data_IF_368047764203
#
_entry.id   IF_368047764203
#
_cell.length_a   1.000
_cell.length_b   1.000
_cell.length_c   1.000
_cell.angle_alpha   90.00
_cell.angle_beta   90.00
_cell.angle_gamma   90.00
#
_symmetry.space_group_name_H-M   'P 1'
#
loop_
_entity.id
_entity.type
_entity.pdbx_description
1 polymer ?
#
# COMPACT_ATOMS: atom_id res chain seq x y z
N UNK A 1 3.02 -26.40 -14.29
CA UNK A 1 1.91 -25.91 -13.45
C UNK A 1 1.39 -24.89 -14.20
N UNK A 2 0.36 -24.56 -14.72
CA UNK A 2 -1.02 -23.28 -14.78
C UNK A 2 -0.31 -21.84 -15.39
N UNK A 3 -0.04 -22.04 -16.51
CA UNK A 3 -0.01 -20.24 -17.46
C UNK A 3 -1.44 -19.87 -17.56
N UNK A 4 -2.53 -20.83 -17.33
CA UNK A 4 -3.66 -20.40 -18.04
C UNK A 4 -4.68 -19.36 -16.73
N UNK A 5 -4.05 -18.91 -15.48
CA UNK A 5 -5.21 -18.30 -15.30
C UNK A 5 -4.73 -16.88 -14.77
N UNK A 6 -3.38 -16.36 -15.33
CA UNK A 6 -3.00 -14.88 -14.84
C UNK A 6 -3.74 -14.25 -16.11
N UNK A 7 -4.30 -15.23 -17.61
CA UNK A 7 -4.15 -14.77 -18.90
C UNK A 7 -6.11 -14.68 -18.22
N UNK A 8 -6.94 -15.22 -17.36
CA UNK A 8 -8.17 -15.27 -17.65
C UNK A 8 -8.43 -14.40 -16.79
N UNK A 9 -7.83 -13.77 -15.75
CA UNK A 9 -7.92 -12.52 -15.15
C UNK A 9 -7.64 -11.42 -15.81
N UNK A 10 -7.21 -11.16 -16.30
CA UNK A 10 -6.56 -9.96 -17.56
C UNK A 10 -8.15 -9.67 -18.30
N UNK A 11 -8.11 -10.76 -18.77
CA UNK A 11 -9.44 -10.91 -19.92
C UNK A 11 -10.91 -10.51 -19.17
N UNK A 12 -11.12 -11.09 -17.80
CA UNK A 12 -12.28 -10.93 -16.94
C UNK A 12 -12.22 -9.05 -17.10
N UNK A 13 -11.43 -8.33 -16.41
CA UNK A 13 -11.18 -7.56 -16.02
C UNK A 13 -10.98 -6.27 -17.32
N UNK A 14 -10.79 -6.87 -18.28
CA UNK A 14 -10.99 -6.36 -19.54
C UNK A 14 -12.60 -5.88 -20.22
N UNK A 15 -13.81 -7.12 -19.95
CA UNK A 15 -14.75 -7.55 -20.02
C UNK A 15 -15.66 -6.67 -18.94
N UNK A 16 -15.63 -6.73 -17.83
CA UNK A 16 -15.84 -6.05 -16.99
C UNK A 16 -15.68 -4.50 -17.14
N UNK A 17 -14.60 -3.84 -17.63
CA UNK A 17 -14.49 -2.16 -17.84
C UNK A 17 -15.59 -1.88 -19.31
N UNK A 18 -15.64 -2.80 -20.01
CA UNK A 18 -15.95 -3.14 -21.41
C UNK A 18 -17.80 -2.78 -21.32
N UNK A 19 -18.41 -4.38 -20.74
CA UNK A 19 -19.78 -4.00 -19.75
C UNK A 19 -19.83 -2.86 -19.11
N UNK A 20 -19.17 -2.04 -17.95
CA UNK A 20 -19.50 -0.71 -17.26
C UNK A 20 -19.28 0.78 -18.33
N UNK A 21 -18.47 0.53 -19.29
CA UNK A 21 -18.75 1.85 -20.73
C UNK A 21 -20.09 1.20 -21.41
N UNK A 22 -20.41 -0.12 -22.13
CA UNK A 22 -21.98 0.11 -22.24
C UNK A 22 -23.12 0.28 -21.90
N UNK A 23 -22.77 0.00 -20.46
CA UNK A 23 -24.38 0.03 -19.67
C UNK A 23 -24.16 1.82 -19.21
N UNK A 24 -23.49 2.12 -19.71
CA UNK A 24 -22.89 3.79 -19.42
C UNK A 24 -23.48 4.00 -20.81
N UNK A 25 -23.55 4.02 -21.54
CA UNK A 25 -23.51 4.80 -22.94
C UNK A 25 -25.20 3.96 -22.53
N UNK A 26 -25.56 3.30 -22.90
CA UNK A 26 -27.38 2.34 -23.71
C UNK A 26 -28.36 3.43 -21.87
N UNK A 27 -27.79 3.61 -21.31
CA UNK A 27 -28.24 4.60 -20.29
C UNK A 27 -28.47 5.82 -20.68
N UNK A 28 -27.48 6.36 -20.80
CA UNK A 28 -27.56 8.27 -21.80
C UNK A 28 -27.89 7.94 -22.99
N UNK A 29 -27.98 6.76 -23.92
CA UNK A 29 -29.11 6.82 -25.03
C UNK A 29 -30.54 6.60 -25.11
N UNK A 30 -30.74 6.47 -23.76
CA UNK A 30 -32.12 5.97 -23.00
C UNK A 30 -32.89 7.44 -22.79
N UNK A 31 -31.69 8.09 -22.33
CA UNK A 31 -32.63 9.54 -21.84
C UNK A 31 -32.72 10.40 -22.43
N UNK A 32 -31.55 10.54 -23.41
CA UNK A 32 -32.36 11.55 -25.13
C UNK A 32 -33.14 11.51 -26.11
N UNK A 33 -33.83 10.16 -25.88
CA UNK A 33 -35.05 9.45 -26.72
C UNK A 33 -36.59 9.86 -26.18
N UNK A 34 -36.46 10.85 -25.11
CA UNK A 34 -38.36 10.78 -24.92
C UNK A 34 -38.35 12.26 -24.80
N UNK A 35 -39.48 13.01 -25.60
CA UNK A 35 -40.38 13.84 -25.14
C UNK A 35 -40.85 14.32 -26.38
N UNK A 36 -41.96 14.38 -26.54
CA UNK A 36 -42.97 14.66 -25.39
C UNK A 36 -44.64 14.12 -25.66
N UNK A 37 -45.00 13.68 -24.13
CA UNK A 37 -46.48 13.56 -24.05
C UNK A 37 -46.68 13.98 -22.72
N UNK A 38 -46.45 15.33 -21.74
CA UNK A 38 -47.19 15.45 -20.60
C UNK A 38 -48.18 14.65 -19.99
N UNK A 39 -48.54 13.94 -19.24
CA UNK A 39 -49.75 13.86 -18.50
C UNK A 39 -49.11 14.03 -16.81
N UNK A 40 -50.11 14.95 -16.08
CA UNK A 40 -50.09 15.74 -15.04
C UNK A 40 -50.23 14.95 -13.62
N UNK A 41 -49.94 13.37 -13.72
CA UNK A 41 -50.03 12.80 -12.76
C UNK A 41 -48.60 11.96 -12.07
N UNK A 42 -47.64 12.10 -13.34
CA UNK A 42 -46.25 11.39 -12.41
C UNK A 42 -45.37 12.50 -11.41
N UNK A 43 -45.68 13.58 -11.71
CA UNK A 43 -44.92 14.51 -10.76
C UNK A 43 -44.43 14.93 -9.91
N UNK A 44 -45.21 13.98 -8.77
CA UNK A 44 -45.14 13.88 -7.45
C UNK A 44 -44.54 12.64 -6.73
N UNK A 45 -44.00 11.60 -7.78
CA UNK A 45 -43.46 10.67 -7.46
C UNK A 45 -41.88 10.73 -7.79
N UNK A 46 -41.21 11.40 -8.78
CA UNK A 46 -40.14 11.91 -8.78
C UNK A 46 -39.14 12.35 -8.22
N UNK A 47 -39.88 13.88 -7.72
CA UNK A 47 -39.51 15.11 -7.23
C UNK A 47 -38.69 13.96 -5.16
N UNK A 48 -39.31 13.26 -5.26
CA UNK A 48 -39.17 12.64 -3.77
C UNK A 48 -38.28 11.61 -3.74
N UNK A 49 -37.54 11.10 -4.76
CA UNK A 49 -36.92 10.04 -5.28
C UNK A 49 -35.62 10.88 -5.61
N UNK A 50 -35.43 12.08 -6.44
CA UNK A 50 -33.85 12.91 -6.69
C UNK A 50 -33.80 13.48 -5.04
N UNK A 51 -34.90 14.35 -4.68
CA UNK A 51 -34.22 14.18 -3.15
C UNK A 51 -33.60 13.99 -2.50
N UNK A 52 -34.26 12.39 -2.26
CA UNK A 52 -33.03 11.15 -1.53
C UNK A 52 -31.65 11.10 -2.16
N UNK A 53 -31.53 10.88 -3.25
CA UNK A 53 -30.47 10.76 -4.38
C UNK A 53 -29.94 11.68 -3.57
N UNK A 54 -30.15 13.00 -3.70
CA UNK A 54 -28.76 14.33 -3.59
C UNK A 54 -28.20 14.28 -1.93
N UNK A 55 -29.39 14.13 -1.00
CA UNK A 55 -28.34 13.60 0.15
C UNK A 55 -28.07 12.89 0.35
N UNK A 56 -27.52 11.90 -0.37
CA UNK A 56 -27.00 10.30 -0.09
C UNK A 56 -25.77 10.78 -0.50
N UNK A 57 -25.51 11.38 -1.78
CA UNK A 57 -24.04 12.11 -2.37
C UNK A 57 -23.14 13.26 -1.69
N UNK A 58 -24.40 14.11 -1.01
CA UNK A 58 -23.81 15.05 -0.37
C UNK A 58 -22.67 15.19 0.91
N UNK A 59 -23.67 14.02 1.37
CA UNK A 59 -22.49 13.52 3.09
C UNK A 59 -21.04 12.50 2.58
N UNK A 60 -21.08 12.03 1.39
CA UNK A 60 -19.63 11.34 1.27
C UNK A 60 -19.33 11.70 0.67
N UNK A 61 -19.51 13.56 -0.37
CA UNK A 61 -18.85 14.69 -1.02
C UNK A 61 -17.96 15.01 -0.03
N UNK A 62 -18.23 15.89 0.80
CA UNK A 62 -17.87 17.00 2.18
C UNK A 62 -16.65 15.71 2.49
N UNK A 63 -16.11 14.61 2.68
CA UNK A 63 -15.65 13.75 3.69
C UNK A 63 -14.16 13.62 2.38
N UNK A 64 -14.51 13.41 1.13
CA UNK A 64 -13.60 12.99 -0.02
C UNK A 64 -13.27 14.82 -0.25
N UNK A 65 -14.00 15.25 -0.55
CA UNK A 65 -13.49 16.42 -1.27
C UNK A 65 -12.58 17.79 -0.24
N UNK A 66 -12.28 17.26 1.58
CA UNK A 66 -11.28 17.73 2.21
C UNK A 66 -9.68 17.34 1.76
N UNK A 67 -9.44 16.23 0.98
CA UNK A 67 -8.37 15.74 0.76
C UNK A 67 -7.79 15.65 -0.55
N UNK A 68 -8.66 16.40 -1.13
CA UNK A 68 -8.45 16.21 -2.93
C UNK A 68 -7.81 17.33 -3.73
N UNK A 69 -7.55 18.37 -2.70
CA UNK A 69 -6.75 19.71 -3.39
C UNK A 69 -5.20 19.43 -3.66
N UNK A 70 -5.34 18.75 -4.23
CA UNK A 70 -3.99 18.53 -4.78
C UNK A 70 -3.45 19.37 -6.19
N UNK A 71 -2.60 20.59 -6.25
CA UNK A 71 -2.26 20.84 -6.87
C UNK A 71 -2.40 20.72 -8.68
N UNK A 72 -1.97 19.47 -8.79
CA UNK A 72 -2.35 18.68 -10.29
C UNK A 72 -3.88 19.21 -10.34
N UNK A 73 -5.22 18.62 -9.81
CA UNK A 73 -6.31 19.27 -9.82
C UNK A 73 -7.04 20.67 -10.07
N UNK A 74 -6.14 21.37 -9.28
CA UNK A 74 -6.18 22.70 -9.45
C UNK A 74 -5.95 23.16 -11.25
N UNK A 75 -4.97 22.68 -11.62
CA UNK A 75 -4.27 22.99 -12.96
C UNK A 75 -5.78 22.38 -14.13
N UNK A 76 -6.10 21.40 -13.85
CA UNK A 76 -7.36 20.72 -14.63
C UNK A 76 -8.77 21.53 -14.63
N UNK A 77 -8.96 22.16 -13.21
CA UNK A 77 -10.28 22.92 -12.69
C UNK A 77 -9.87 23.86 -13.65
N UNK A 78 -8.53 24.77 -13.30
CA UNK A 78 -8.30 26.47 -14.26
C UNK A 78 -8.64 25.80 -15.63
N UNK A 79 -7.90 24.84 -16.21
CA UNK A 79 -8.07 24.64 -17.93
C UNK A 79 -10.11 24.31 -18.28
N UNK A 80 -10.00 23.80 -17.36
CA UNK A 80 -12.28 23.44 -17.85
C UNK A 80 -12.72 24.55 -17.25
N UNK A 81 -12.58 25.49 -16.68
CA UNK A 81 -12.63 26.82 -16.06
C UNK A 81 -12.51 27.94 -17.34
N UNK A 82 -11.69 28.00 -17.67
CA UNK A 82 -10.97 28.90 -19.02
C UNK A 82 -11.69 28.61 -19.67
N UNK A 83 -11.80 26.70 -20.72
CA UNK A 83 -12.24 26.16 -21.52
C UNK A 83 -14.53 26.86 -21.64
N UNK A 84 -14.59 26.73 -20.51
CA UNK A 84 -15.94 27.49 -19.99
C UNK A 84 -16.53 28.05 -20.50
N UNK A 85 -15.28 29.23 -19.56
CA UNK A 85 -15.29 31.14 -20.06
C UNK A 85 -15.55 31.31 -21.65
N UNK A 86 -14.42 30.77 -22.14
CA UNK A 86 -14.43 30.75 -23.84
C UNK A 86 -15.60 30.59 -24.49
N UNK A 87 -16.34 29.32 -23.93
CA UNK A 87 -17.55 28.61 -24.59
C UNK A 87 -18.25 29.57 -24.06
N UNK A 88 -18.85 30.43 -22.86
CA UNK A 88 -19.49 31.42 -22.89
C UNK A 88 -19.78 32.38 -23.54
N UNK A 89 -18.07 32.84 -23.96
CA UNK A 89 -18.12 34.39 -24.65
C UNK A 89 -18.28 33.82 -25.95
N UNK A 90 -18.42 32.80 -26.48
CA UNK A 90 -18.39 32.44 -27.98
C UNK A 90 -20.04 32.30 -28.43
N UNK A 91 -20.89 31.90 -27.22
CA UNK A 91 -22.08 31.40 -27.14
C UNK A 91 -23.06 32.58 -27.43
N UNK A 92 -22.70 33.77 -26.90
CA UNK A 92 -23.32 34.94 -27.18
C UNK A 92 -23.39 35.56 -28.47
N UNK A 93 -22.51 35.24 -29.04
CA UNK A 93 -22.32 35.78 -30.81
C UNK A 93 -23.00 34.30 -31.93
N UNK A 94 -23.40 33.64 -31.44
CA UNK A 94 -23.41 32.49 -32.46
C UNK A 94 -25.55 32.16 -32.40
N UNK A 95 -25.30 31.88 -33.65
CA UNK A 95 -26.81 31.09 -33.98
C UNK A 95 -27.43 29.89 -33.47
N UNK A 96 -28.80 29.95 -32.99
CA UNK A 96 -29.43 28.88 -31.77
C UNK A 96 -29.32 28.16 -32.58
N UNK A 97 -29.28 27.66 -34.38
CA UNK A 97 -29.09 26.43 -34.72
C UNK A 97 -28.16 25.50 -34.41
N UNK A 98 -26.69 26.18 -33.87
CA UNK A 98 -25.66 25.52 -33.87
C UNK A 98 -25.03 24.99 -32.74
N UNK A 99 -25.96 25.45 -31.54
CA UNK A 99 -25.29 25.59 -30.09
C UNK A 99 -25.35 23.95 -29.88
N UNK A 100 -26.31 22.55 -30.48
CA UNK A 100 -26.07 21.06 -30.31
C UNK A 100 -24.34 20.71 -30.83
N UNK A 101 -24.18 20.97 -31.85
CA UNK A 101 -22.50 21.09 -32.17
C UNK A 101 -21.82 21.18 -31.48
N UNK A 102 -21.45 22.66 -30.87
CA UNK A 102 -21.05 22.87 -30.41
C UNK A 102 -20.81 22.32 -28.59
N UNK A 103 -21.80 21.55 -28.52
CA UNK A 103 -21.89 21.17 -26.79
C UNK A 103 -21.54 19.29 -27.24
N UNK A 104 -21.52 18.98 -28.16
CA UNK A 104 -21.04 17.93 -28.99
C UNK A 104 -19.90 17.82 -28.90
N UNK A 105 -18.91 18.62 -29.71
CA UNK A 105 -17.97 18.79 -29.98
C UNK A 105 -17.18 19.22 -28.47
N UNK A 106 -17.40 19.85 -27.28
CA UNK A 106 -17.42 20.23 -25.70
C UNK A 106 -16.96 18.96 -25.04
N UNK A 107 -18.20 18.25 -25.41
CA UNK A 107 -18.68 16.72 -24.61
C UNK A 107 -17.37 15.59 -24.92
N UNK A 108 -17.06 15.70 -26.66
CA UNK A 108 -15.65 15.10 -27.21
C UNK A 108 -13.95 15.10 -26.80
N UNK A 109 -13.86 16.63 -26.45
CA UNK A 109 -12.87 17.36 -26.33
C UNK A 109 -12.73 17.17 -24.24
N UNK A 110 -13.44 17.23 -23.50
CA UNK A 110 -13.53 16.54 -22.31
C UNK A 110 -13.52 15.74 -22.11
N UNK A 111 -13.96 14.35 -22.55
CA UNK A 111 -14.24 13.05 -22.99
C UNK A 111 -12.83 12.62 -23.10
N UNK A 112 -11.94 13.24 -24.11
CA UNK A 112 -10.99 12.61 -24.37
C UNK A 112 -9.82 13.26 -23.35
N UNK A 113 -9.85 14.43 -22.85
CA UNK A 113 -8.99 14.79 -21.94
C UNK A 113 -8.66 14.17 -20.44
N UNK A 114 -10.09 13.53 -20.10
CA UNK A 114 -10.54 12.76 -18.95
C UNK A 114 -9.79 11.24 -19.30
N UNK A 115 -10.53 11.02 -20.16
CA UNK A 115 -9.74 9.22 -20.87
C UNK A 115 -8.05 9.47 -20.83
N UNK A 116 -7.35 10.60 -21.05
CA UNK A 116 -5.86 10.53 -21.15
C UNK A 116 -5.37 10.87 -19.67
N UNK A 117 -6.06 11.92 -19.10
CA UNK A 117 -5.51 12.44 -17.82
C UNK A 117 -5.69 11.26 -16.56
N UNK A 118 -6.70 10.45 -16.67
CA UNK A 118 -7.16 9.84 -15.47
C UNK A 118 -6.33 8.53 -15.40
N UNK A 119 -6.06 7.89 -16.59
CA UNK A 119 -4.96 6.98 -16.55
C UNK A 119 -3.49 7.43 -16.24
N UNK A 120 -3.11 8.45 -16.66
CA UNK A 120 -1.66 8.88 -16.73
C UNK A 120 -1.63 9.66 -14.82
N UNK A 121 -2.66 10.46 -14.53
CA UNK A 121 -2.67 10.33 -12.59
C UNK A 121 -2.58 9.14 -12.13
N UNK A 122 -3.44 7.83 -12.18
CA UNK A 122 -3.26 6.88 -11.77
C UNK A 122 -2.04 5.97 -11.87
N UNK A 123 -1.39 6.32 -12.84
CA UNK A 123 0.08 5.63 -12.87
C UNK A 123 1.03 6.15 -11.91
N UNK A 124 0.94 7.55 -11.86
CA UNK A 124 1.87 8.70 -10.96
C UNK A 124 1.21 8.08 -9.37
N UNK A 125 0.10 8.06 -9.27
CA UNK A 125 -0.03 7.72 -7.53
C UNK A 125 0.19 6.10 -7.47
N UNK A 126 0.08 5.20 -8.42
CA UNK A 126 0.53 3.85 -8.51
C UNK A 126 1.75 3.60 -7.80
N UNK A 127 2.68 4.56 -8.76
CA UNK A 127 4.03 4.55 -8.33
C UNK A 127 4.56 4.95 -6.96
N UNK A 128 3.81 6.24 -6.70
CA UNK A 128 4.26 6.54 -5.40
C UNK A 128 3.65 5.77 -4.40
N UNK A 129 2.84 4.86 -4.52
CA UNK A 129 2.32 4.07 -3.64
C UNK A 129 3.09 2.95 -2.90
N UNK A 130 3.72 2.23 -4.50
CA UNK A 130 4.42 1.23 -4.54
C UNK A 130 6.06 1.46 -4.06
N UNK A 131 6.16 2.87 -4.12
CA UNK A 131 7.70 3.27 -3.60
C UNK A 131 7.56 3.56 -2.13
N UNK A 132 6.35 4.04 -1.92
CA UNK A 132 6.01 4.13 -0.19
C UNK A 132 5.99 2.40 0.30
N UNK A 133 5.14 1.26 -0.04
CA UNK A 133 5.35 0.32 0.18
C UNK A 133 6.48 -0.65 0.17
N UNK A 134 7.22 -0.23 -0.25
CA UNK A 134 9.01 -1.00 -0.18
C UNK A 134 9.34 -0.49 0.46
N UNK A 135 9.55 0.89 0.65
CA UNK A 135 10.35 1.44 1.64
C UNK A 135 9.61 1.27 3.37
N UNK A 136 8.38 1.22 3.43
CA UNK A 136 7.51 0.81 4.98
C UNK A 136 8.28 -0.60 4.93
N UNK A 137 8.20 -1.63 3.80
CA UNK A 137 8.32 -3.10 3.97
C UNK A 137 10.02 -3.00 4.56
N UNK A 138 10.95 -2.14 3.74
CA UNK A 138 12.40 -2.05 4.03
C UNK A 138 12.52 -1.63 5.39
N UNK A 139 11.97 -0.70 6.38
CA UNK A 139 11.68 -0.33 7.62
C UNK A 139 11.34 -1.35 8.74
N UNK A 140 10.47 -1.88 8.01
CA UNK A 140 9.34 -2.90 8.68
C UNK A 140 10.88 -4.29 9.34
N UNK A 141 11.49 -4.28 8.13
CA UNK A 141 12.73 -5.64 7.84
C UNK A 141 13.64 -5.36 8.98
N UNK A 142 14.55 -3.91 8.88
CA UNK A 142 15.37 -3.90 9.51
C UNK A 142 14.50 -3.28 11.25
N UNK A 143 13.46 -2.97 11.25
CA UNK A 143 13.31 -2.87 12.84
C UNK A 143 13.12 -4.44 13.28
N UNK A 144 12.09 -5.08 12.43
CA UNK A 144 12.46 -6.83 13.18
C UNK A 144 13.81 -7.71 13.58
N UNK A 145 14.93 -7.08 12.65
CA UNK A 145 16.06 -7.48 12.64
C UNK A 145 16.70 -6.91 14.31
N UNK A 146 16.73 -5.55 14.50
CA UNK A 146 16.86 -5.18 15.58
C UNK A 146 15.72 -5.47 16.73
N UNK A 147 14.55 -5.89 16.63
CA UNK A 147 14.09 -6.59 17.80
C UNK A 147 14.35 -8.17 17.84
N UNK A 148 14.70 -8.68 17.52
CA UNK A 148 15.25 -10.23 17.23
C UNK A 148 17.33 -10.32 17.90
N UNK A 149 17.71 -8.89 17.06
CA UNK A 149 19.19 -8.70 18.35
C UNK A 149 18.81 -8.98 19.55
N UNK A 150 17.92 -7.40 20.16
CA UNK A 150 17.69 -7.73 20.91
C UNK A 150 16.73 -8.97 21.95
N UNK A 151 16.48 -9.58 21.59
CA UNK A 151 16.06 -10.45 22.32
C UNK A 151 16.91 -11.97 22.42
N UNK A 152 17.92 -11.68 21.41
CA UNK A 152 19.35 -12.58 21.67
C UNK A 152 19.56 -12.28 22.36
N UNK A 153 20.27 -10.79 22.79
CA UNK A 153 20.85 -10.04 24.00
C UNK A 153 20.53 -10.31 24.91
N UNK A 154 19.35 -10.14 25.47
CA UNK A 154 18.61 -10.35 26.27
C UNK A 154 18.36 -12.10 26.57
N UNK A 155 18.37 -12.63 26.23
CA UNK A 155 18.43 -14.58 26.48
C UNK A 155 19.91 -14.59 26.77
N UNK A 156 21.27 -14.10 25.94
CA UNK A 156 22.21 -14.41 26.38
C UNK A 156 22.90 -14.14 27.68
N UNK A 157 22.09 -12.69 27.94
CA UNK A 157 22.16 -11.76 29.21
C UNK A 157 21.26 -12.60 30.41
N UNK A 158 20.69 -13.57 30.27
CA UNK A 158 19.40 -14.13 31.50
C UNK A 158 20.90 -15.72 31.71
N UNK A 159 21.22 -15.92 30.20
CA UNK A 159 21.97 -17.04 30.52
C UNK A 159 23.12 -17.05 30.97
N UNK A 160 24.04 -15.83 30.72
CA UNK A 160 25.27 -15.50 31.92
C UNK A 160 24.93 -14.99 33.27
N UNK A 161 24.18 -14.66 33.64
CA UNK A 161 23.52 -14.55 34.75
C UNK A 161 23.47 -15.68 35.64
N UNK A 162 22.93 -16.35 34.89
CA UNK A 162 22.30 -18.07 35.73
C UNK A 162 23.11 -19.06 35.22
N UNK A 163 24.62 -18.57 35.19
CA UNK A 163 25.52 -19.91 34.41
C UNK A 163 26.19 -20.82 35.44
N UNK A 164 26.11 -20.78 36.69
CA UNK A 164 26.45 -21.21 37.73
C UNK A 164 25.29 -21.46 38.43
N UNK A 165 24.24 -22.05 38.07
CA UNK A 165 22.68 -22.33 38.68
C UNK A 165 22.50 -23.16 37.57
N UNK A 166 22.54 -23.70 36.60
CA UNK A 166 21.80 -23.75 35.20
C UNK A 166 22.06 -25.35 35.50
N UNK A 167 20.21 -25.66 36.04
CA UNK A 167 20.15 -27.34 35.98
C UNK A 167 19.81 -28.00 34.46
N UNK A 168 19.80 -29.26 34.59
CA UNK A 168 19.62 -29.86 33.35
C UNK A 168 18.31 -29.49 32.49
N UNK A 169 17.26 -29.32 33.28
CA UNK A 169 15.74 -29.38 33.26
C UNK A 169 15.81 -27.63 32.37
N UNK A 170 16.55 -26.86 33.09
CA UNK A 170 16.41 -25.15 32.45
C UNK A 170 17.33 -25.11 31.33
N UNK A 171 18.68 -25.79 31.24
CA UNK A 171 19.39 -26.26 29.76
C UNK A 171 18.48 -26.27 28.56
N UNK A 172 17.63 -27.72 28.92
CA UNK A 172 16.65 -27.80 27.74
C UNK A 172 15.95 -27.00 27.34
N UNK A 173 14.83 -26.65 28.53
CA UNK A 173 14.17 -25.22 28.48
C UNK A 173 14.25 -24.10 27.29
N UNK A 174 15.66 -23.41 27.61
CA UNK A 174 16.70 -22.59 27.00
C UNK A 174 17.05 -22.81 25.46
N UNK A 175 17.53 -24.04 25.44
CA UNK A 175 17.81 -24.55 24.20
C UNK A 175 16.51 -24.83 23.10
N UNK A 176 15.36 -24.41 23.55
CA UNK A 176 13.67 -24.72 22.86
C UNK A 176 13.43 -23.15 22.48
N UNK A 177 13.85 -22.38 23.48
CA UNK A 177 13.69 -21.08 23.27
C UNK A 177 14.62 -20.55 22.43
N UNK A 178 16.02 -21.07 22.11
CA UNK A 178 16.71 -20.88 20.94
C UNK A 178 16.51 -21.78 20.00
N UNK A 179 16.01 -22.41 19.81
CA UNK A 179 15.38 -23.26 18.52
C UNK A 179 14.43 -22.47 17.96
N UNK A 180 13.33 -21.88 18.96
CA UNK A 180 12.28 -21.13 18.11
C UNK A 180 12.53 -19.94 17.91
N UNK A 181 13.66 -19.25 18.56
CA UNK A 181 14.32 -18.00 18.22
C UNK A 181 15.01 -18.13 16.45
N UNK A 182 15.76 -19.23 16.33
CA UNK A 182 15.92 -19.49 15.05
C UNK A 182 15.17 -19.63 13.78
N UNK A 183 14.12 -20.00 14.39
CA UNK A 183 12.97 -20.87 13.79
C UNK A 183 12.06 -19.41 13.03
N UNK A 184 12.05 -18.73 14.30
CA UNK A 184 11.29 -17.01 13.66
C UNK A 184 12.43 -15.98 13.11
N UNK A 185 13.68 -15.87 13.55
CA UNK A 185 14.54 -15.52 12.33
C UNK A 185 15.04 -15.71 11.23
N UNK A 186 14.55 -17.33 10.94
CA UNK A 186 14.65 -17.33 9.47
C UNK A 186 13.23 -17.48 8.87
N UNK A 187 12.21 -17.23 9.39
CA UNK A 187 10.92 -16.62 8.80
C UNK A 187 10.76 -15.47 8.57
N UNK A 188 11.06 -14.40 9.24
CA UNK A 188 10.84 -13.23 9.36
C UNK A 188 12.20 -12.41 8.35
N UNK A 189 12.97 -13.25 7.95
CA UNK A 189 13.53 -12.91 6.39
C UNK A 189 13.76 -13.77 5.08
N UNK A 190 12.94 -14.16 5.34
CA UNK A 190 12.99 -15.21 4.35
C UNK A 190 13.03 -15.15 3.00
N UNK A 191 12.52 -13.66 3.31
CA UNK A 191 12.01 -13.06 2.10
C UNK A 191 12.69 -11.76 1.66
N UNK A 192 13.91 -11.59 2.58
CA UNK A 192 14.66 -10.46 2.52
C UNK A 192 16.01 -10.47 1.32
N UNK A 193 15.84 -9.59 0.52
CA UNK A 193 17.09 -9.76 -0.72
C UNK A 193 17.85 -8.48 0.09
N UNK A 194 17.84 -7.56 0.85
CA UNK A 194 18.86 -6.59 1.70
C UNK A 194 20.34 -6.94 1.76
N UNK A 195 21.35 -7.38 1.03
CA UNK A 195 22.91 -8.29 1.61
C UNK A 195 23.41 -7.81 2.64
N UNK A 196 23.23 -6.41 3.47
CA UNK A 196 23.65 -6.30 4.40
C UNK A 196 22.59 -7.32 5.64
N UNK A 197 21.31 -6.88 5.57
CA UNK A 197 20.46 -8.01 6.78
C UNK A 197 20.17 -9.28 6.54
N UNK A 198 20.77 -9.98 4.99
CA UNK A 198 21.38 -11.39 5.32
C UNK A 198 22.27 -11.44 5.83
N UNK A 199 23.66 -10.73 6.00
CA UNK A 199 24.76 -11.01 6.50
C UNK A 199 24.15 -10.58 7.92
N UNK A 200 23.63 -9.72 8.72
CA UNK A 200 22.97 -9.71 9.75
C UNK A 200 22.33 -11.08 10.39
N UNK A 201 21.81 -11.14 10.02
CA UNK A 201 20.44 -12.87 9.99
C UNK A 201 21.81 -13.74 9.70
N UNK A 202 22.71 -14.31 9.12
CA UNK A 202 23.50 -15.27 9.05
C UNK A 202 24.42 -15.23 10.33
N UNK A 203 25.10 -13.63 10.85
CA UNK A 203 25.89 -13.40 12.11
C UNK A 203 25.09 -14.13 13.62
N UNK A 204 23.87 -13.44 13.61
CA UNK A 204 22.78 -13.61 14.62
C UNK A 204 22.83 -15.60 14.65
N UNK A 205 22.16 -15.69 13.54
CA UNK A 205 22.03 -17.59 13.43
C UNK A 205 23.52 -17.95 13.93
N UNK A 206 24.48 -17.43 13.50
CA UNK A 206 26.15 -18.59 14.14
C UNK A 206 25.62 -17.78 15.73
N UNK A 207 25.77 -17.02 16.36
CA UNK A 207 25.81 -16.76 17.96
C UNK A 207 25.03 -17.17 18.67
N UNK A 208 23.50 -17.72 18.31
CA UNK A 208 22.54 -18.33 18.75
C UNK A 208 22.56 -19.98 18.23
N UNK A 209 23.20 -20.64 17.30
CA UNK A 209 23.99 -21.87 17.47
C UNK A 209 25.09 -22.22 18.18
N UNK A 210 26.11 -21.35 18.50
CA UNK A 210 27.26 -21.28 19.72
C UNK A 210 26.81 -21.14 20.79
N UNK A 211 25.60 -20.31 21.36
CA UNK A 211 24.83 -20.82 22.43
C UNK A 211 24.32 -22.10 22.19
N UNK A 212 23.21 -22.67 21.49
CA UNK A 212 22.84 -24.18 21.93
C UNK A 212 24.39 -25.24 22.00
N UNK A 213 25.23 -24.99 21.42
CA UNK A 213 26.63 -25.78 21.31
C UNK A 213 26.74 -25.63 23.09
N UNK A 214 27.06 -24.58 23.14
CA UNK A 214 27.57 -24.47 24.58
C UNK A 214 26.72 -24.66 25.87
N UNK A 215 25.42 -24.68 25.38
CA UNK A 215 24.14 -25.50 26.77
C UNK A 215 24.58 -26.90 26.02
N UNK A 216 24.81 -27.61 25.48
CA UNK A 216 24.69 -28.75 25.12
C UNK A 216 25.94 -29.80 25.40
N UNK A 217 27.08 -28.62 25.71
CA UNK A 217 28.03 -29.15 25.95
C UNK A 217 28.66 -29.16 27.42
N UNK A 218 27.11 -28.52 27.65
CA UNK A 218 27.64 -28.35 29.46
C UNK A 218 28.49 -27.88 30.67
N UNK A 219 29.87 -26.98 29.58
CA UNK A 219 31.07 -26.57 30.18
C UNK A 219 30.24 -25.08 30.05
N UNK A 220 29.86 -24.31 31.35
CA UNK A 220 29.97 -23.19 31.39
C UNK A 220 31.08 -22.48 31.35
N UNK A 221 31.94 -22.16 30.17
CA UNK A 221 33.02 -21.58 30.00
C UNK A 221 32.77 -20.10 29.98
N UNK A 222 32.86 -19.51 31.03
CA UNK A 222 32.83 -17.61 31.33
C UNK A 222 33.86 -16.60 30.30
N UNK A 223 34.30 -17.53 29.39
CA UNK A 223 35.23 -16.57 28.31
C UNK A 223 34.62 -16.85 27.60
N UNK A 224 34.08 -17.77 26.60
CA UNK A 224 32.95 -17.71 25.92
C UNK A 224 32.10 -17.37 25.92
N UNK A 225 31.31 -17.10 26.66
CA UNK A 225 29.96 -16.71 27.36
C UNK A 225 30.80 -14.96 27.21
N UNK A 226 31.62 -14.60 26.91
CA UNK A 226 31.91 -12.79 27.38
C UNK A 226 32.16 -12.95 25.77
N UNK A 227 33.53 -13.62 24.98
CA UNK A 227 33.52 -13.02 23.97
C UNK A 227 31.68 -12.88 22.79
N UNK A 228 30.87 -14.02 22.99
CA UNK A 228 29.45 -14.15 22.51
C UNK A 228 28.87 -13.08 22.79
N UNK A 229 29.12 -12.69 24.06
CA UNK A 229 28.44 -11.16 24.64
C UNK A 229 29.16 -10.04 23.25
N UNK A 230 30.09 -9.78 23.66
CA UNK A 230 31.42 -8.88 22.87
C UNK A 230 30.38 -8.60 20.98
N UNK A 231 30.42 -10.49 20.81
CA UNK A 231 29.72 -10.42 19.44
C UNK A 231 28.49 -10.07 19.02
N UNK A 232 27.65 -10.14 20.21
CA UNK A 232 26.54 -9.86 20.04
C UNK A 232 25.97 -8.19 20.73
N UNK A 233 26.90 -7.33 21.21
CA UNK A 233 27.28 -6.24 21.41
C UNK A 233 27.60 -5.29 20.09
N UNK A 234 28.46 -6.19 19.40
CA UNK A 234 28.50 -5.52 18.26
C UNK A 234 27.58 -5.76 16.97
N UNK A 235 27.24 -7.25 16.83
CA UNK A 235 25.59 -6.83 15.91
C UNK A 235 24.45 -6.79 16.75
N UNK A 236 24.05 -5.83 17.48
CA UNK A 236 23.20 -5.22 18.35
C UNK A 236 23.51 -3.36 17.42
N UNK A 237 24.67 -3.03 17.77
CA UNK A 237 24.99 -2.04 16.99
C UNK A 237 24.33 -1.54 15.91
N UNK A 238 25.42 -2.85 14.98
CA UNK A 238 24.61 -2.56 13.70
C UNK A 238 23.30 -2.56 13.32
N UNK A 239 22.60 -3.38 13.84
CA UNK A 239 21.01 -3.90 13.76
C UNK A 239 20.56 -2.75 13.80
N UNK A 240 21.03 -1.12 14.93
CA UNK A 240 20.47 -0.55 15.40
C UNK A 240 20.95 0.67 13.74
N UNK A 241 21.84 0.59 13.77
CA UNK A 241 22.82 1.37 12.29
C UNK A 241 21.91 1.39 11.62
N UNK A 242 21.69 -0.10 10.93
CA UNK A 242 20.64 -0.45 9.65
C UNK A 242 19.39 -0.26 9.99
N UNK A 243 18.54 -0.14 11.06
CA UNK A 243 17.69 0.25 10.89
C UNK A 243 17.03 2.19 11.19
N UNK A 244 18.59 2.78 12.08
CA UNK A 244 18.62 4.29 11.60
C UNK A 244 18.57 4.75 9.85
N UNK A 245 19.41 3.47 9.20
CA UNK A 245 19.98 3.79 7.90
C UNK A 245 18.39 3.50 6.98
N UNK A 246 17.59 2.71 7.25
CA UNK A 246 16.21 1.95 6.62
C UNK A 246 14.98 3.17 6.88
N UNK A 247 14.97 4.27 7.95
CA UNK A 247 14.56 4.89 8.77
C UNK A 247 14.79 6.13 7.52
N UNK A 248 15.84 6.29 7.55
CA UNK A 248 16.27 7.38 6.43
C UNK A 248 16.05 7.56 5.22
N UNK A 249 16.17 6.48 4.43
CA UNK A 249 15.97 6.20 3.10
C UNK A 249 14.44 6.38 2.61
#
# INVERSE_FOLDING_TARGET
MSMGVVGRFINKCRKWDFVKLRLSGFLLSKLFKTEPQLNSRGVKGLHRLAFHAIQVTDSRSHAMLKGFVSKDYAVLVIIASLVVILLLGVGFTSRPSDWAGWMQAIGLIVGLMVAVAVPAIQRKQEAEQARKQIRDREVGYARRMQYLCGELSELQGRISLNLTHLRATDRHSLKYTLQDYLHRLFESHKQDLNDDRVVLAHELRQVANDLIDELDSGRTDRVVFMALEKRLQKLAHRCQVNAAMAERG
#
